data_IF_983216984190
#
_entry.id   IF_983216984190
#
_cell.length_a   1.000
_cell.length_b   1.000
_cell.length_c   1.000
_cell.angle_alpha   90.00
_cell.angle_beta   90.00
_cell.angle_gamma   90.00
#
_symmetry.space_group_name_H-M   'P 1'
#
loop_
_entity.id
_entity.type
_entity.pdbx_description
1 polymer ?
#
# COMPACT_ATOMS: atom_id res chain seq x y z
N UNK A 1 -30.40 2.08 35.62
CA UNK A 1 -30.38 1.98 34.25
C UNK A 1 -28.62 1.27 33.87
N UNK A 2 -28.39 0.09 33.21
CA UNK A 2 -27.43 -0.47 33.25
C UNK A 2 -26.05 0.38 32.58
N UNK A 3 -25.49 1.59 33.20
CA UNK A 3 -24.46 1.89 32.41
C UNK A 3 -23.37 1.18 31.33
N UNK A 4 -23.95 1.54 29.43
CA UNK A 4 -23.28 0.97 28.46
C UNK A 4 -22.23 0.65 28.79
N UNK A 5 -21.22 -0.24 28.55
CA UNK A 5 -20.29 -0.26 28.69
C UNK A 5 -19.61 0.61 27.38
N UNK A 6 -18.47 1.52 27.30
CA UNK A 6 -18.12 1.99 26.52
C UNK A 6 -17.02 1.24 25.54
N UNK A 7 -17.44 1.14 24.43
CA UNK A 7 -16.60 -0.10 23.58
C UNK A 7 -16.45 0.63 21.79
N UNK A 8 -15.38 0.17 21.47
CA UNK A 8 -15.30 -0.24 20.20
C UNK A 8 -15.25 -1.73 19.76
N UNK A 9 -16.11 -2.32 18.42
CA UNK A 9 -16.34 -3.33 18.68
C UNK A 9 -16.30 -4.05 17.09
N UNK A 10 -16.03 -2.75 16.02
CA UNK A 10 -15.43 -3.18 14.97
C UNK A 10 -15.00 -1.76 14.14
N UNK A 11 -14.16 -1.88 13.48
CA UNK A 11 -13.76 -1.20 12.36
C UNK A 11 -13.25 -1.51 11.09
N UNK A 12 -14.02 -0.70 10.12
CA UNK A 12 -14.02 -0.88 8.73
C UNK A 12 -13.99 -0.15 7.79
N UNK A 13 -12.69 0.26 7.23
CA UNK A 13 -11.88 -1.44 7.03
C UNK A 13 -10.91 -1.16 8.06
N UNK A 14 -9.91 -2.17 8.37
CA UNK A 14 -9.22 -2.92 9.40
C UNK A 14 -7.94 -2.29 9.46
N UNK A 15 -7.91 -1.38 8.34
CA UNK A 15 -6.51 -0.27 8.87
C UNK A 15 -6.92 0.47 7.17
N UNK A 16 -6.37 2.13 7.45
CA UNK A 16 -6.29 2.90 6.86
C UNK A 16 -5.26 3.72 6.64
N UNK A 17 -5.25 4.83 5.92
CA UNK A 17 -4.26 5.85 5.83
C UNK A 17 -4.28 7.27 6.54
N UNK A 18 -3.52 8.42 6.79
CA UNK A 18 -4.23 9.38 6.87
C UNK A 18 -4.99 10.45 5.75
N UNK A 19 -5.69 10.60 6.40
CA UNK A 19 -6.95 11.67 5.53
C UNK A 19 -8.15 10.29 5.32
N UNK A 20 -7.80 9.49 5.50
CA UNK A 20 -9.06 8.11 4.83
C UNK A 20 -10.27 8.00 5.92
N UNK A 21 -11.29 7.58 5.16
CA UNK A 21 -12.52 7.81 6.28
C UNK A 21 -12.63 5.91 6.50
N UNK A 22 -13.46 5.53 8.01
CA UNK A 22 -13.41 4.40 8.94
C UNK A 22 -14.71 4.45 9.27
N UNK A 23 -15.43 3.33 9.21
CA UNK A 23 -16.93 3.38 10.08
C UNK A 23 -16.41 2.10 11.21
N UNK A 24 -16.73 2.98 12.62
CA UNK A 24 -16.10 1.91 13.88
C UNK A 24 -17.50 2.35 14.56
N UNK A 25 -17.82 0.60 14.45
CA UNK A 25 -19.32 -0.08 15.18
C UNK A 25 -18.52 0.24 16.96
N UNK A 26 -19.71 0.53 17.78
CA UNK A 26 -19.18 1.10 18.85
C UNK A 26 -20.55 1.03 20.09
N UNK A 27 -20.19 0.78 21.25
CA UNK A 27 -21.50 0.75 21.97
C UNK A 27 -21.21 2.05 23.18
N UNK A 28 -21.99 2.83 23.66
CA UNK A 28 -21.66 3.45 25.01
C UNK A 28 -21.22 4.88 24.17
N UNK A 29 -21.40 5.15 23.00
CA UNK A 29 -20.87 6.82 22.50
C UNK A 29 -22.12 7.96 22.50
N UNK A 30 -22.21 8.39 22.86
CA UNK A 30 -22.89 9.80 23.02
C UNK A 30 -22.60 11.12 21.86
N UNK A 31 -23.11 10.27 20.50
CA UNK A 31 -23.65 12.24 19.16
C UNK A 31 -23.88 13.13 19.59
N UNK A 32 -24.94 13.37 20.29
CA UNK A 32 -25.20 14.12 21.18
C UNK A 32 -24.65 15.32 22.00
N UNK A 33 -23.47 14.98 22.44
CA UNK A 33 -22.37 15.88 23.08
C UNK A 33 -20.99 15.96 22.29
N UNK A 34 -21.09 17.14 21.50
CA UNK A 34 -20.44 16.92 20.51
C UNK A 34 -18.79 17.61 21.13
N UNK A 35 -19.16 18.35 22.32
CA UNK A 35 -18.01 18.87 22.94
C UNK A 35 -17.21 18.17 23.90
N UNK A 36 -17.71 16.78 24.46
CA UNK A 36 -17.20 16.06 25.33
C UNK A 36 -16.85 14.34 24.82
N UNK A 37 -17.51 13.75 23.58
CA UNK A 37 -17.23 13.07 23.00
C UNK A 37 -16.29 12.69 22.09
N UNK A 38 -15.45 12.29 21.88
CA UNK A 38 -14.45 12.16 20.91
C UNK A 38 -14.18 10.96 20.34
N UNK A 39 -13.25 10.69 19.36
CA UNK A 39 -12.59 9.24 18.78
C UNK A 39 -11.53 9.48 18.65
N UNK A 40 -10.29 8.92 19.23
CA UNK A 40 -8.87 8.83 19.16
C UNK A 40 -8.21 7.81 18.54
N UNK A 41 -7.17 8.15 18.06
CA UNK A 41 -6.51 7.66 16.81
C UNK A 41 -4.29 7.58 18.14
N UNK A 42 -4.43 6.79 18.75
CA UNK A 42 -3.39 6.80 20.08
C UNK A 42 -3.92 7.86 20.67
N UNK A 43 -2.94 9.15 20.52
CA UNK A 43 -3.08 10.37 21.09
C UNK A 43 -3.78 11.40 20.71
N UNK A 44 -3.99 11.36 19.09
CA UNK A 44 -4.94 12.25 18.47
C UNK A 44 -6.26 12.35 18.21
N UNK A 45 -6.88 13.30 17.87
CA UNK A 45 -8.39 12.84 17.61
C UNK A 45 -8.29 12.98 16.36
N UNK A 46 -9.41 11.95 16.00
CA UNK A 46 -9.91 11.80 14.74
C UNK A 46 -10.86 12.53 14.31
N UNK A 47 -11.51 13.22 13.14
CA UNK A 47 -12.56 14.18 12.93
C UNK A 47 -13.74 13.46 12.71
N UNK A 48 -14.68 13.18 13.33
CA UNK A 48 -16.12 12.66 13.22
C UNK A 48 -16.95 13.11 11.67
N UNK A 49 -17.25 12.70 11.22
CA UNK A 49 -17.31 12.96 9.84
C UNK A 49 -18.86 12.54 9.95
N UNK A 50 -19.69 11.69 10.47
CA UNK A 50 -20.78 11.25 10.83
C UNK A 50 -20.91 10.38 12.05
N UNK A 51 -22.21 10.12 13.03
CA UNK A 51 -22.19 9.79 14.05
C UNK A 51 -23.58 9.16 14.87
N UNK A 52 -24.31 8.20 15.10
CA UNK A 52 -24.80 7.89 15.59
C UNK A 52 -24.72 6.99 17.10
N UNK A 53 -24.99 6.43 18.42
CA UNK A 53 -25.27 5.56 19.27
C UNK A 53 -24.21 4.35 18.77
N UNK A 54 -24.26 3.59 17.93
CA UNK A 54 -23.88 1.97 17.61
C UNK A 54 -22.58 2.44 16.79
N UNK A 55 -23.13 3.63 15.44
CA UNK A 55 -22.16 3.76 14.17
C UNK A 55 -21.43 4.94 13.92
N UNK A 56 -19.73 5.29 13.45
CA UNK A 56 -19.35 5.95 13.58
C UNK A 56 -18.65 5.82 11.78
N UNK A 57 -18.63 7.28 11.37
CA UNK A 57 -17.86 7.78 10.53
C UNK A 57 -16.53 8.51 10.39
N UNK A 58 -15.32 7.99 10.63
CA UNK A 58 -14.09 9.04 11.15
C UNK A 58 -13.56 9.40 10.10
N UNK A 59 -12.67 10.37 10.03
CA UNK A 59 -11.70 10.54 9.20
C UNK A 59 -9.97 10.37 10.45
N UNK A 60 -9.41 9.62 9.34
CA UNK A 60 -7.99 9.21 10.31
C UNK A 60 -7.25 10.53 10.50
N UNK A 61 -6.68 11.02 11.27
CA UNK A 61 -5.36 11.80 11.45
C UNK A 61 -4.03 11.30 11.56
N UNK A 62 -3.01 11.98 10.72
CA UNK A 62 -2.06 11.55 11.09
C UNK A 62 -1.28 11.02 12.18
N UNK A 63 -1.16 9.77 13.06
CA UNK A 63 -0.40 9.05 13.53
C UNK A 63 0.01 7.72 13.63
N UNK A 64 1.15 8.25 13.08
CA UNK A 64 1.82 6.81 12.39
C UNK A 64 1.56 5.55 13.67
N UNK A 65 2.46 5.75 15.21
CA UNK A 65 2.48 4.96 16.17
C UNK A 65 1.76 4.84 17.39
N UNK A 66 0.48 4.90 16.10
CA UNK A 66 -1.12 4.67 17.25
C UNK A 66 -1.18 3.41 17.41
N UNK A 67 -1.64 3.26 18.66
CA UNK A 67 -1.59 1.29 18.52
C UNK A 67 -3.21 1.05 18.35
N UNK A 68 -3.95 1.94 18.06
CA UNK A 68 -5.74 1.87 17.57
C UNK A 68 -6.25 2.87 18.24
N UNK A 69 -7.87 2.25 18.26
CA UNK A 69 -8.63 3.73 17.85
C UNK A 69 -9.54 3.71 19.25
N UNK A 70 -9.66 4.52 20.05
CA UNK A 70 -10.45 4.50 21.55
C UNK A 70 -11.80 5.76 21.59
N UNK A 71 -12.83 5.53 22.07
CA UNK A 71 -13.43 6.37 21.94
C UNK A 71 -13.50 7.21 23.82
N UNK A 72 -13.97 8.49 23.64
CA UNK A 72 -13.50 9.17 24.68
C UNK A 72 -15.29 10.10 24.89
N UNK A 73 -15.94 9.28 26.17
CA UNK A 73 -17.36 10.08 26.11
C UNK A 73 -16.96 10.81 27.85
N UNK A 74 -17.08 12.10 27.74
CA UNK A 74 -17.17 13.04 29.12
C UNK A 74 -15.44 12.46 29.28
N UNK A 75 -15.01 11.87 30.58
CA UNK A 75 -13.96 11.39 31.42
C UNK A 75 -14.31 9.93 31.33
N UNK A 76 -14.88 9.34 30.53
CA UNK A 76 -14.80 8.04 30.51
C UNK A 76 -14.10 7.37 28.89
N UNK A 77 -12.62 6.32 29.23
CA UNK A 77 -12.12 5.98 27.78
C UNK A 77 -12.67 4.76 27.78
N UNK A 78 -12.69 4.46 26.17
CA UNK A 78 -12.69 3.18 26.49
C UNK A 78 -11.10 2.34 26.40
N UNK A 79 -11.22 0.91 26.14
CA UNK A 79 -10.03 0.27 25.76
C UNK A 79 -9.70 0.65 24.45
N UNK A 80 -8.46 0.21 23.94
CA UNK A 80 -8.17 0.26 22.69
C UNK A 80 -8.28 -0.76 21.79
N UNK A 81 -8.83 -0.21 20.89
CA UNK A 81 -9.45 -1.22 19.69
C UNK A 81 -8.25 -1.18 18.77
N UNK A 82 -6.73 -2.27 18.36
CA UNK A 82 -6.06 -2.42 17.58
C UNK A 82 -6.52 -2.22 15.88
N UNK A 83 -5.90 -1.14 15.79
CA UNK A 83 -5.74 -0.71 14.31
C UNK A 83 -4.78 -0.24 13.51
N UNK A 84 -4.10 -0.92 11.83
CA UNK A 84 -2.88 -0.30 11.67
C UNK A 84 -3.47 0.78 10.95
N UNK A 85 -2.39 1.76 10.71
CA UNK A 85 -2.59 3.56 10.08
C UNK A 85 -1.46 3.09 9.26
N UNK A 86 -1.81 2.93 7.71
CA UNK A 86 -0.33 2.62 6.88
C UNK A 86 0.57 4.08 7.01
N UNK A 87 1.68 3.93 6.54
CA UNK A 87 2.58 5.58 6.62
C UNK A 87 2.67 5.50 4.81
N UNK A 88 2.29 7.00 4.51
CA UNK A 88 3.07 7.23 3.30
C UNK A 88 4.84 6.88 3.15
N UNK A 89 5.19 6.36 2.44
CA UNK A 89 6.45 5.82 2.54
C UNK A 89 7.45 7.13 1.74
N UNK A 90 7.06 7.44 0.62
CA UNK A 90 7.58 8.86 -0.36
C UNK A 90 6.12 8.88 -0.93
N UNK A 91 6.27 10.15 -1.40
CA UNK A 91 5.61 11.11 -2.87
C UNK A 91 6.08 11.66 -3.74
N UNK A 92 6.04 12.14 -4.28
CA UNK A 92 6.20 12.60 -6.05
C UNK A 92 6.98 12.30 -6.67
N UNK A 93 6.66 10.68 -6.50
CA UNK A 93 7.21 9.84 -7.97
C UNK A 93 5.77 9.31 -8.49
N UNK A 94 6.14 9.69 -10.19
CA UNK A 94 4.98 10.23 -11.18
C UNK A 94 5.39 9.09 -12.27
N UNK A 95 4.37 8.41 -12.67
CA UNK A 95 3.46 7.63 -12.41
C UNK A 95 4.26 6.58 -11.99
N UNK A 96 3.42 5.95 -10.63
CA UNK A 96 4.09 4.47 -10.22
C UNK A 96 3.42 3.66 -10.48
N UNK A 97 3.52 2.31 -10.39
CA UNK A 97 3.35 1.08 -10.52
C UNK A 97 3.63 -0.10 -10.15
N UNK A 98 3.38 -1.34 -10.07
CA UNK A 98 3.67 -2.91 -9.31
C UNK A 98 4.58 -2.56 -8.92
N UNK A 99 4.31 -1.99 -7.15
CA UNK A 99 5.57 -2.04 -6.36
C UNK A 99 5.06 -3.51 -6.10
N UNK A 100 7.17 -3.77 -5.15
CA UNK A 100 7.23 -5.53 -5.11
C UNK A 100 8.24 -4.70 -3.49
N UNK A 101 8.01 -5.85 -2.51
CA UNK A 101 8.89 -5.86 -1.61
C UNK A 101 10.41 -6.50 -1.75
N UNK A 102 11.51 -5.82 -1.54
CA UNK A 102 12.64 -6.81 -1.57
C UNK A 102 13.05 -7.53 -0.15
N UNK A 103 13.49 -8.60 -0.50
CA UNK A 103 14.11 -9.52 0.54
C UNK A 103 14.62 -8.35 1.52
N UNK A 104 15.22 -7.20 1.63
CA UNK A 104 16.10 -6.27 2.49
C UNK A 104 14.90 -5.46 3.02
N UNK A 105 13.81 -5.96 2.88
CA UNK A 105 12.88 -5.04 3.05
C UNK A 105 12.29 -3.29 2.02
N UNK A 106 13.07 -3.05 1.63
CA UNK A 106 13.37 -2.05 0.25
C UNK A 106 11.79 -2.46 -0.53
N UNK A 107 11.26 -1.38 -1.24
CA UNK A 107 10.41 -1.60 -1.87
C UNK A 107 10.96 -0.84 -3.39
N UNK A 108 10.65 -1.77 -4.24
CA UNK A 108 10.97 -1.75 -5.53
C UNK A 108 9.72 -1.19 -6.54
N UNK A 109 9.79 -0.29 -7.28
CA UNK A 109 8.73 0.14 -8.07
C UNK A 109 8.93 0.71 -9.16
N UNK A 110 7.96 0.79 -10.62
CA UNK A 110 8.18 1.21 -12.04
C UNK A 110 7.70 2.58 -11.97
N UNK A 111 8.25 3.62 -12.92
CA UNK A 111 8.15 4.89 -13.29
C UNK A 111 7.78 4.92 -14.56
N UNK A 112 6.39 4.96 -15.29
CA UNK A 112 6.15 5.16 -16.40
C UNK A 112 5.95 6.30 -16.88
N UNK A 113 6.39 6.79 -18.11
CA UNK A 113 6.09 8.00 -19.01
C UNK A 113 4.62 7.77 -19.05
N UNK A 114 4.33 9.44 -20.09
CA UNK A 114 2.93 9.24 -21.15
C UNK A 114 3.35 8.58 -21.83
N UNK A 115 1.83 8.60 -22.77
CA UNK A 115 2.23 7.63 -24.17
C UNK A 115 3.71 7.62 -24.90
N UNK A 116 4.41 7.21 -25.37
CA UNK A 116 5.19 6.80 -26.26
C UNK A 116 6.55 8.04 -25.79
N UNK A 117 6.72 8.17 -24.54
CA UNK A 117 7.55 8.70 -23.37
C UNK A 117 8.55 7.70 -23.05
N UNK A 118 9.93 7.79 -22.97
CA UNK A 118 10.94 6.90 -22.89
C UNK A 118 11.23 7.68 -21.27
N UNK A 119 11.63 6.96 -20.10
CA UNK A 119 11.61 7.39 -19.06
C UNK A 119 13.30 6.57 -18.82
N UNK A 120 14.33 7.42 -18.41
CA UNK A 120 15.50 7.06 -18.43
C UNK A 120 15.57 6.56 -16.84
N UNK A 121 15.83 5.30 -16.27
CA UNK A 121 15.92 4.56 -15.37
C UNK A 121 14.75 4.79 -14.42
N UNK A 122 14.04 3.75 -15.02
CA UNK A 122 12.59 3.79 -14.81
C UNK A 122 12.16 3.07 -13.63
N UNK A 123 12.83 1.88 -13.27
CA UNK A 123 12.77 1.27 -11.65
C UNK A 123 13.75 2.40 -10.62
N UNK A 124 12.65 2.35 -9.63
CA UNK A 124 12.83 3.23 -8.29
C UNK A 124 12.72 2.26 -6.91
N UNK A 125 14.01 1.91 -6.24
CA UNK A 125 14.44 1.54 -5.14
C UNK A 125 13.92 3.26 -3.97
N UNK A 126 13.20 2.59 -2.82
CA UNK A 126 12.53 2.94 -2.03
C UNK A 126 13.00 2.38 -0.55
N UNK A 127 14.02 2.81 0.03
CA UNK A 127 14.45 2.49 1.74
C UNK A 127 13.36 1.97 2.78
N UNK A 128 13.63 1.57 3.46
CA UNK A 128 12.46 1.42 4.54
C UNK A 128 12.53 2.61 5.52
N UNK A 129 13.15 3.99 5.44
CA UNK A 129 13.14 5.08 5.56
C UNK A 129 12.63 6.08 4.81
N UNK A 130 12.50 5.61 3.63
CA UNK A 130 11.34 6.46 2.62
C UNK A 130 12.50 7.02 1.66
N UNK A 131 13.50 7.09 1.65
CA UNK A 131 14.58 7.52 0.46
C UNK A 131 14.31 6.57 -0.90
N UNK A 132 13.97 7.62 -1.92
CA UNK A 132 14.28 7.14 -3.20
C UNK A 132 15.09 7.31 -3.67
N UNK A 133 15.67 6.32 -4.47
CA UNK A 133 17.09 6.27 -5.35
C UNK A 133 16.70 5.23 -6.50
N UNK A 134 17.25 5.97 -8.12
CA UNK A 134 16.73 5.36 -9.39
C UNK A 134 17.71 4.59 -9.45
N UNK A 135 17.39 3.16 -10.14
CA UNK A 135 18.21 1.77 -10.19
C UNK A 135 18.86 2.04 -11.63
N UNK A 136 20.10 1.89 -12.20
CA UNK A 136 20.74 2.59 -13.15
C UNK A 136 20.39 0.90 -14.27
N UNK A 137 19.18 1.34 -15.37
CA UNK A 137 18.97 0.35 -16.05
C UNK A 137 18.12 1.04 -17.28
N UNK A 138 18.27 0.02 -18.68
CA UNK A 138 17.39 1.05 -19.43
C UNK A 138 16.17 -0.31 -20.23
N UNK A 139 15.09 0.31 -19.69
CA UNK A 139 13.94 -0.80 -19.78
C UNK A 139 12.98 0.07 -20.49
N UNK A 140 12.20 -0.33 -21.54
CA UNK A 140 11.05 0.68 -21.88
C UNK A 140 9.72 -0.09 -21.31
N UNK A 141 9.09 1.02 -20.84
CA UNK A 141 7.75 1.14 -20.03
C UNK A 141 7.91 -0.61 -19.48
N UNK A 142 8.44 -0.44 -18.30
CA UNK A 142 8.52 -1.73 -16.98
C UNK A 142 7.32 -1.65 -16.27
N UNK A 143 6.31 -3.21 -16.01
CA UNK A 143 5.26 -3.32 -16.19
C UNK A 143 4.88 -3.85 -14.34
N UNK A 144 5.44 -4.86 -15.01
CA UNK A 144 5.30 -6.18 -13.85
C UNK A 144 6.75 -6.10 -13.11
N UNK A 145 6.84 -6.70 -11.74
CA UNK A 145 8.19 -6.63 -11.10
C UNK A 145 7.73 -7.97 -10.08
N UNK A 146 8.57 -8.95 -10.08
CA UNK A 146 8.87 -10.18 -9.31
C UNK A 146 9.77 -10.24 -8.55
N UNK A 147 10.29 -10.95 -7.47
CA UNK A 147 11.29 -11.58 -7.14
C UNK A 147 11.49 -13.01 -7.07
N UNK A 148 12.47 -13.31 -8.47
CA UNK A 148 12.34 -14.56 -8.55
C UNK A 148 13.07 -15.61 -7.07
N UNK A 149 13.34 -17.12 -7.28
CA UNK A 149 13.51 -17.93 -6.45
C UNK A 149 14.95 -17.72 -6.02
N UNK A 150 16.03 -17.27 -7.33
CA UNK A 150 17.41 -16.59 -6.97
C UNK A 150 17.63 -15.74 -5.85
N UNK A 151 16.49 -15.08 -5.50
CA UNK A 151 16.62 -13.19 -4.92
C UNK A 151 16.51 -12.33 -5.95
N UNK A 152 16.82 -12.96 -7.18
CA UNK A 152 17.26 -11.35 -8.62
C UNK A 152 15.52 -10.95 -8.50
N UNK A 153 15.13 -9.89 -9.38
CA UNK A 153 14.34 -8.56 -9.30
C UNK A 153 14.52 -8.92 -11.09
N UNK A 154 12.60 -9.51 -11.39
CA UNK A 154 12.72 -10.06 -12.77
C UNK A 154 11.53 -8.42 -12.93
N UNK A 155 11.79 -8.08 -14.15
CA UNK A 155 10.97 -7.15 -14.67
C UNK A 155 10.22 -7.46 -16.15
N UNK A 156 9.03 -7.25 -16.29
CA UNK A 156 8.63 -7.36 -17.48
C UNK A 156 8.10 -5.98 -18.60
N UNK A 157 8.83 -5.86 -19.46
CA UNK A 157 8.85 -4.58 -20.53
C UNK A 157 7.73 -4.83 -21.60
N UNK A 158 6.68 -4.10 -21.62
CA UNK A 158 5.09 -4.06 -22.34
C UNK A 158 5.47 -3.43 -23.71
N UNK A 159 6.57 -2.60 -23.92
CA UNK A 159 6.74 -1.78 -25.26
C UNK A 159 7.86 -3.53 -25.93
N UNK A 160 8.72 -4.20 -25.46
CA UNK A 160 9.03 -5.04 -25.95
C UNK A 160 9.11 -6.54 -25.84
N UNK A 161 7.87 -6.85 -25.03
CA UNK A 161 7.03 -8.18 -24.84
C UNK A 161 8.23 -9.01 -24.62
N UNK A 162 8.84 -8.58 -23.54
CA UNK A 162 9.92 -9.25 -23.09
C UNK A 162 10.26 -9.27 -20.92
N UNK A 163 10.92 -10.23 -20.72
CA UNK A 163 10.58 -10.31 -19.41
C UNK A 163 12.75 -10.24 -19.06
N UNK A 164 13.04 -9.18 -18.45
CA UNK A 164 14.21 -9.12 -18.00
C UNK A 164 14.88 -9.85 -16.60
N UNK A 165 15.89 -10.21 -16.08
CA UNK A 165 16.56 -10.16 -14.94
C UNK A 165 17.35 -9.16 -14.22
N UNK A 166 17.01 -8.32 -13.49
CA UNK A 166 17.85 -7.39 -13.39
C UNK A 166 19.23 -7.66 -12.48
N UNK A 167 20.72 -7.73 -12.18
CA UNK A 167 21.62 -8.71 -11.61
C UNK A 167 22.34 -6.88 -10.80
N UNK A 168 22.00 -5.81 -11.29
CA UNK A 168 22.92 -5.05 -10.52
C UNK A 168 23.81 -4.25 -11.83
N UNK A 169 24.30 -3.33 -11.23
CA UNK A 169 25.32 -2.38 -11.85
C UNK A 169 25.25 -2.26 -13.80
N UNK A 170 23.91 -1.80 -14.25
CA UNK A 170 23.39 -1.84 -15.49
C UNK A 170 23.31 -2.92 -16.47
N UNK A 171 23.12 -4.21 -15.16
CA UNK A 171 23.24 -5.61 -16.46
C UNK A 171 22.01 -5.53 -16.34
N UNK A 172 21.49 -6.58 -17.24
CA UNK A 172 20.27 -6.82 -17.90
C UNK A 172 20.24 -8.08 -18.54
N UNK A 173 19.74 -9.51 -18.20
CA UNK A 173 19.52 -10.65 -18.90
C UNK A 173 18.03 -10.59 -18.96
N UNK A 174 18.10 -11.35 -20.97
CA UNK A 174 16.84 -11.40 -21.77
C UNK A 174 16.55 -12.99 -21.03
N UNK A 175 15.18 -13.35 -20.19
CA UNK A 175 15.02 -14.21 -19.66
C UNK A 175 13.76 -15.01 -20.38
N UNK A 176 12.48 -13.85 -21.39
CA UNK A 176 11.93 -14.39 -22.23
C UNK A 176 11.30 -13.10 -23.09
N UNK A 177 10.97 -13.52 -24.50
CA UNK A 177 10.55 -12.62 -25.26
C UNK A 177 9.65 -13.67 -26.22
N UNK A 178 9.24 -12.71 -27.03
CA UNK A 178 8.17 -12.76 -28.03
C UNK A 178 6.65 -12.82 -26.99
N UNK A 179 6.34 -12.32 -25.98
CA UNK A 179 5.47 -12.63 -24.70
C UNK A 179 4.32 -10.98 -25.56
N UNK A 180 4.52 -10.28 -26.45
CA UNK A 180 3.16 -9.70 -26.85
C UNK A 180 3.22 -8.53 -26.18
N UNK A 181 2.51 -8.07 -24.97
CA UNK A 181 2.14 -6.85 -24.10
C UNK A 181 2.71 -7.30 -23.25
N UNK A 182 3.73 -7.65 -22.61
CA UNK A 182 4.04 -8.66 -21.31
C UNK A 182 3.69 -7.45 -19.92
N UNK A 183 2.97 -7.58 -18.81
CA UNK A 183 2.01 -6.69 -17.66
C UNK A 183 2.54 -7.37 -16.53
N UNK A 184 2.12 -8.22 -16.18
CA UNK A 184 1.90 -8.79 -14.88
C UNK A 184 3.20 -10.11 -14.77
N UNK A 185 3.54 -10.09 -13.44
CA UNK A 185 4.61 -11.61 -13.35
C UNK A 185 4.42 -11.87 -12.09
N UNK A 186 4.43 -13.29 -12.18
CA UNK A 186 4.69 -13.97 -10.82
C UNK A 186 5.17 -15.11 -10.78
N UNK A 187 6.10 -15.39 -10.00
CA UNK A 187 6.48 -16.67 -9.96
C UNK A 187 5.91 -17.99 -8.88
N UNK A 188 5.51 -19.03 -8.89
CA UNK A 188 4.77 -19.57 -8.23
C UNK A 188 5.57 -20.37 -7.23
N UNK A 189 5.55 -21.41 -6.44
CA UNK A 189 6.46 -21.62 -4.98
C UNK A 189 7.28 -22.81 -5.87
N UNK A 190 7.08 -23.13 -6.75
CA UNK A 190 8.62 -24.39 -7.53
C UNK A 190 9.26 -23.27 -8.23
N UNK A 191 8.93 -22.26 -8.18
CA UNK A 191 9.92 -20.91 -9.15
C UNK A 191 9.37 -20.75 -10.66
N UNK A 192 8.48 -21.44 -11.03
CA UNK A 192 8.13 -21.29 -12.50
C UNK A 192 7.52 -19.65 -12.63
N UNK A 193 7.99 -19.09 -13.58
CA UNK A 193 7.55 -18.06 -14.22
C UNK A 193 6.51 -18.03 -14.68
N UNK A 194 5.07 -17.27 -14.35
CA UNK A 194 4.08 -16.56 -14.73
C UNK A 194 3.80 -15.05 -15.64
N UNK A 195 3.72 -14.90 -16.66
CA UNK A 195 3.60 -13.62 -17.43
C UNK A 195 2.25 -13.80 -17.94
N UNK A 196 1.74 -12.65 -17.80
CA UNK A 196 0.10 -12.39 -18.20
C UNK A 196 0.32 -11.26 -19.19
N UNK A 197 -0.07 -11.42 -20.96
CA UNK A 197 -0.42 -10.42 -21.86
C UNK A 197 -1.48 -10.10 -21.70
N UNK A 198 -1.65 -8.27 -22.09
CA UNK A 198 -3.02 -7.87 -22.04
C UNK A 198 -3.60 -8.23 -23.32
N UNK A 199 -3.39 -9.28 -24.39
CA UNK A 199 -3.94 -9.89 -25.60
C UNK A 199 -4.63 -11.25 -24.68
N UNK A 200 -4.69 -10.96 -23.81
CA UNK A 200 -5.90 -12.04 -22.73
C UNK A 200 -4.69 -13.50 -22.46
N UNK A 201 -3.72 -13.65 -22.91
CA UNK A 201 -2.92 -15.08 -22.57
C UNK A 201 -2.02 -14.90 -21.57
N UNK A 202 -1.57 -15.84 -20.81
CA UNK A 202 -0.82 -16.25 -19.84
C UNK A 202 0.19 -17.82 -20.27
N UNK A 203 1.38 -16.91 -20.41
CA UNK A 203 2.73 -17.65 -20.32
C UNK A 203 3.35 -18.73 -19.24
N UNK A 204 3.58 -19.83 -19.27
CA UNK A 204 4.51 -20.23 -18.21
C UNK A 204 6.08 -20.60 -18.78
#
# INVERSE_FOLDING_TARGET
MKVQELQVKAVTPAMGFPGGEVAIECQGFRPGLPSSSRVLLGDKEAAIVSASEDRLMVRLPDSPDAPGISLRVENTLSAVFPFTLGACLVTGLHPVTSPVVAPNGSVITTISGSRGQQIAQPLVRISREGEAERLNCEITNPTGLAFGPDGQLYVSSRNDGVVFRYTGFDHLDVVAEDLGIASGIAFDSRGRLYVGDRSGKIFR
#
